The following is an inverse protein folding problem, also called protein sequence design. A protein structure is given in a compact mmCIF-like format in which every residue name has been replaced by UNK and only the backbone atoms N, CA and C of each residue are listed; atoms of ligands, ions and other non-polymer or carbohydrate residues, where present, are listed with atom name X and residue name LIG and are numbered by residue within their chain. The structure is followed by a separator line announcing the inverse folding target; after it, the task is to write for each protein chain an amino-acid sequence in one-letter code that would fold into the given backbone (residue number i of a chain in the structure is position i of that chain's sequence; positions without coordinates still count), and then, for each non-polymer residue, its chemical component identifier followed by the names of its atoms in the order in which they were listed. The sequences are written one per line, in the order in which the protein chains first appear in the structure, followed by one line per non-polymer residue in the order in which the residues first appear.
data_IF_221364378076
#
_entry.id   IF_221364378076
#
_cell.length_a   1.000
_cell.length_b   1.000
_cell.length_c   1.000
_cell.angle_alpha   90.00
_cell.angle_beta   90.00
_cell.angle_gamma   90.00
#
_symmetry.space_group_name_H-M   'P 1'
#
loop_
_entity.id
_entity.type
_entity.pdbx_description
1 polymer ?
#
# COMPACT_ATOMS: atom_id res chain seq x y z
N UNK A 1 -34.96 37.24 39.05
CA UNK A 1 -34.84 38.45 38.10
C UNK A 1 -34.69 37.92 36.68
N UNK A 2 -35.28 38.01 36.06
CA UNK A 2 -35.84 39.17 35.07
C UNK A 2 -34.87 40.42 34.62
N UNK A 3 -35.22 41.07 33.65
CA UNK A 3 -34.02 41.76 32.83
C UNK A 3 -33.12 41.77 31.93
N UNK A 4 -32.85 42.16 31.13
CA UNK A 4 -33.24 43.20 30.18
C UNK A 4 -33.20 43.01 28.57
N UNK A 5 -33.47 42.86 27.28
CA UNK A 5 -33.83 43.36 26.19
C UNK A 5 -33.56 44.82 26.00
N UNK A 6 -32.66 45.54 24.93
CA UNK A 6 -33.24 46.48 24.26
C UNK A 6 -33.76 46.68 23.01
N UNK A 7 -34.83 47.30 22.90
CA UNK A 7 -35.20 47.57 21.55
C UNK A 7 -35.29 48.34 20.44
N UNK A 8 -35.44 47.75 19.29
CA UNK A 8 -35.98 48.71 17.42
C UNK A 8 -35.05 49.98 17.47
N UNK A 9 -34.23 49.42 16.37
CA UNK A 9 -33.62 50.66 15.25
C UNK A 9 -34.67 49.89 14.00
N UNK A 10 -35.56 50.41 13.52
CA UNK A 10 -36.13 50.57 12.10
C UNK A 10 -35.78 51.31 11.10
N UNK A 11 -35.20 50.71 10.36
CA UNK A 11 -34.50 51.97 9.07
C UNK A 11 -34.48 51.31 7.23
N UNK A 12 -35.55 51.15 6.57
CA UNK A 12 -35.34 51.17 4.86
C UNK A 12 -35.36 50.32 4.48
N UNK A 13 -36.89 49.66 3.93
CA UNK A 13 -37.31 49.03 2.77
C UNK A 13 -36.08 49.59 1.43
N UNK A 14 -35.12 49.26 1.27
CA UNK A 14 -34.35 49.34 -0.15
C UNK A 14 -34.68 48.35 -1.45
N UNK A 15 -35.88 48.61 -1.82
CA UNK A 15 -36.23 47.72 -3.27
C UNK A 15 -35.42 48.28 -3.91
N UNK A 16 -34.04 47.63 -4.31
CA UNK A 16 -33.49 47.75 -5.47
C UNK A 16 -33.65 47.22 -6.54
N UNK A 17 -34.63 47.59 -7.13
CA UNK A 17 -35.74 46.66 -8.90
C UNK A 17 -33.95 46.93 -9.36
N UNK A 18 -33.66 46.55 -9.54
CA UNK A 18 -31.78 46.17 -10.30
C UNK A 18 -32.31 45.15 -11.42
N UNK A 19 -32.91 45.54 -12.53
CA UNK A 19 -32.78 45.33 -14.10
C UNK A 19 -33.30 43.43 -13.99
N UNK A 20 -34.52 43.46 -14.60
CA UNK A 20 -34.49 42.11 -15.65
C UNK A 20 -33.32 42.05 -16.83
N UNK A 21 -32.65 42.10 -16.80
CA UNK A 21 -31.69 41.31 -18.05
C UNK A 21 -30.37 40.98 -17.60
N UNK A 22 -30.82 38.93 -17.49
CA UNK A 22 -29.58 38.18 -16.96
C UNK A 22 -30.21 37.05 -17.15
N UNK A 23 -31.27 36.16 -17.91
CA UNK A 23 -31.31 35.30 -18.22
C UNK A 23 -31.69 35.04 -19.30
N UNK A 24 -30.22 34.56 -20.78
CA UNK A 24 -30.36 34.17 -21.15
C UNK A 24 -29.00 33.92 -22.15
N UNK A 25 -28.00 34.10 -21.24
CA UNK A 25 -26.63 33.44 -21.44
C UNK A 25 -26.76 31.83 -20.73
N UNK A 26 -27.09 31.08 -21.11
CA UNK A 26 -26.43 30.05 -20.44
C UNK A 26 -26.99 28.36 -22.00
N UNK A 27 -27.39 28.93 -22.70
CA UNK A 27 -27.67 28.27 -23.80
C UNK A 27 -26.76 27.87 -24.73
N UNK A 28 -25.74 28.53 -25.22
CA UNK A 28 -24.72 28.29 -26.37
C UNK A 28 -23.31 27.79 -25.85
N UNK A 29 -23.63 26.34 -24.87
CA UNK A 29 -22.76 24.77 -25.23
C UNK A 29 -23.02 24.65 -26.57
N UNK A 30 -21.92 25.20 -27.73
CA UNK A 30 -21.40 24.60 -29.00
C UNK A 30 -21.34 23.28 -29.07
N UNK A 31 -21.70 22.65 -30.26
CA UNK A 31 -21.32 21.00 -30.15
C UNK A 31 -19.84 20.92 -29.34
N UNK A 32 -19.12 21.72 -30.00
CA UNK A 32 -17.78 21.56 -29.71
C UNK A 32 -17.01 21.15 -28.20
N UNK A 33 -18.14 21.74 -27.32
CA UNK A 33 -18.21 21.94 -25.64
C UNK A 33 -18.54 20.84 -24.94
N UNK A 34 -19.38 20.34 -25.83
CA UNK A 34 -19.69 18.75 -25.34
C UNK A 34 -18.71 17.89 -25.79
N UNK A 35 -17.93 18.01 -26.46
CA UNK A 35 -17.06 16.68 -26.99
C UNK A 35 -15.99 17.35 -26.20
N UNK A 36 -15.72 18.19 -25.57
CA UNK A 36 -14.71 18.45 -25.30
C UNK A 36 -14.38 17.68 -23.35
N UNK A 37 -15.39 18.07 -23.06
CA UNK A 37 -16.06 17.43 -21.86
C UNK A 37 -15.87 15.94 -21.84
N UNK A 38 -16.56 15.31 -22.85
CA UNK A 38 -16.20 13.84 -22.94
C UNK A 38 -15.22 13.15 -22.73
N UNK A 39 -14.79 13.83 -23.76
CA UNK A 39 -12.99 13.93 -23.96
C UNK A 39 -12.34 13.37 -22.48
N UNK A 40 -12.65 14.89 -21.85
CA UNK A 40 -11.80 14.99 -20.03
C UNK A 40 -12.14 13.41 -19.50
N UNK A 41 -13.58 13.65 -19.25
CA UNK A 41 -13.83 12.40 -18.60
C UNK A 41 -13.45 11.28 -19.06
N UNK A 42 -13.27 10.58 -20.81
CA UNK A 42 -12.71 9.66 -21.00
C UNK A 42 -11.13 9.53 -20.54
N UNK A 43 -10.58 10.39 -20.43
CA UNK A 43 -9.16 10.59 -19.86
C UNK A 43 -9.15 10.40 -18.71
N UNK A 44 -9.56 11.13 -17.67
CA UNK A 44 -9.76 10.63 -16.00
C UNK A 44 -10.15 9.39 -15.42
N UNK A 45 -10.98 8.53 -16.77
CA UNK A 45 -11.29 7.63 -16.51
C UNK A 45 -10.45 6.31 -16.59
N UNK A 46 -9.78 6.86 -17.79
CA UNK A 46 -8.33 5.94 -18.13
C UNK A 46 -7.16 6.19 -17.41
N UNK A 47 -7.00 7.37 -16.97
CA UNK A 47 -5.73 7.90 -15.82
C UNK A 47 -6.28 6.40 -14.79
N UNK A 48 -7.52 6.53 -13.84
CA UNK A 48 -8.04 5.84 -12.84
C UNK A 48 -8.01 4.34 -12.90
N UNK A 49 -8.17 3.82 -14.06
CA UNK A 49 -7.98 2.66 -14.87
C UNK A 49 -6.76 2.43 -14.76
N UNK A 50 -5.61 3.18 -15.03
CA UNK A 50 -3.98 2.52 -15.18
C UNK A 50 -3.36 2.65 -13.90
N UNK A 51 -3.95 3.07 -12.84
CA UNK A 51 -3.51 3.25 -11.33
C UNK A 51 -4.02 1.94 -10.80
N UNK A 52 -5.64 1.39 -10.99
CA UNK A 52 -5.68 0.09 -10.62
C UNK A 52 -4.77 -0.44 -11.09
N UNK A 53 -4.44 -0.76 -12.40
CA UNK A 53 -3.50 -1.94 -12.71
C UNK A 53 -2.33 -1.86 -12.24
N UNK A 54 -1.60 -0.39 -11.64
CA UNK A 54 -0.59 -0.44 -11.30
C UNK A 54 -0.93 -1.12 -9.52
N UNK A 55 -1.91 -0.73 -9.38
CA UNK A 55 -2.03 -1.16 -7.58
C UNK A 55 -2.37 -2.95 -7.32
N UNK A 56 -2.84 -3.58 -8.68
CA UNK A 56 -3.22 -4.82 -8.57
C UNK A 56 -1.40 -5.23 -8.98
N UNK A 57 -0.83 -4.69 -10.00
CA UNK A 57 0.81 -5.05 -10.12
C UNK A 57 1.38 -5.73 -8.60
N UNK A 58 1.20 -4.30 -8.19
CA UNK A 58 1.94 -3.88 -6.66
C UNK A 58 1.25 -5.10 -5.46
N UNK A 59 0.45 -5.60 -6.08
CA UNK A 59 -0.41 -6.09 -4.60
C UNK A 59 0.15 -7.96 -5.53
N UNK A 60 -0.03 -8.27 -6.62
CA UNK A 60 0.77 -9.47 -6.77
C UNK A 60 2.25 -9.48 -6.55
N UNK A 61 2.70 -8.67 -6.92
CA UNK A 61 4.34 -8.39 -6.15
C UNK A 61 4.60 -8.71 -4.68
N UNK A 62 3.40 -8.61 -3.81
CA UNK A 62 3.38 -8.62 -2.41
C UNK A 62 3.07 -9.66 -1.79
N UNK A 63 2.23 -10.48 -2.76
CA UNK A 63 1.79 -11.89 -2.65
C UNK A 63 3.33 -13.02 -3.32
N UNK A 64 3.51 -12.67 -3.96
CA UNK A 64 4.94 -13.34 -4.61
C UNK A 64 5.96 -13.11 -3.68
N UNK A 65 6.58 -12.06 -2.93
CA UNK A 65 7.33 -12.12 -1.67
C UNK A 65 7.13 -12.92 -0.56
N UNK A 66 5.84 -12.66 -0.15
CA UNK A 66 5.28 -13.64 1.15
C UNK A 66 5.63 -14.83 0.63
N UNK A 67 4.99 -15.59 -0.83
CA UNK A 67 5.23 -17.20 -0.99
C UNK A 67 6.23 -17.37 -0.52
N UNK A 68 7.39 -16.57 -1.45
CA UNK A 68 8.84 -16.52 -1.02
C UNK A 68 9.55 -16.45 0.18
N UNK A 69 9.18 -16.41 1.13
CA UNK A 69 9.37 -16.01 2.22
C UNK A 69 9.14 -17.48 2.52
N UNK A 70 7.64 -17.63 2.58
CA UNK A 70 7.26 -18.74 2.89
C UNK A 70 8.01 -20.53 2.26
N UNK A 71 8.18 -20.36 1.13
CA UNK A 71 8.78 -21.45 0.31
C UNK A 71 10.34 -21.62 1.04
N UNK A 72 10.67 -20.72 1.28
CA UNK A 72 11.86 -20.41 1.69
C UNK A 72 12.28 -21.26 3.43
N UNK A 73 11.15 -20.74 4.14
CA UNK A 73 11.30 -21.51 5.80
C UNK A 73 10.65 -22.55 5.59
N UNK A 74 9.84 -23.02 4.79
CA UNK A 74 9.59 -24.44 4.50
C UNK A 74 10.94 -25.48 4.15
N UNK A 75 11.93 -25.12 3.04
CA UNK A 75 13.03 -25.62 2.62
C UNK A 75 13.97 -25.72 3.67
N UNK A 76 14.01 -24.44 4.05
CA UNK A 76 14.86 -24.56 5.44
C UNK A 76 14.55 -25.51 6.47
N UNK A 77 13.44 -25.55 7.66
CA UNK A 77 13.07 -26.14 7.92
C UNK A 77 12.94 -27.98 7.76
N UNK A 78 12.84 -28.23 6.32
CA UNK A 78 13.19 -29.86 5.78
C UNK A 78 14.76 -29.91 5.90
N UNK A 79 15.36 -28.77 5.56
CA UNK A 79 16.74 -29.07 5.28
C UNK A 79 17.51 -29.08 6.98
N UNK A 80 17.39 -28.30 7.85
CA UNK A 80 17.48 -28.59 8.82
C UNK A 80 16.86 -29.95 9.90
N UNK A 81 16.23 -30.72 9.57
CA UNK A 81 14.97 -31.28 10.14
C UNK A 81 16.18 -32.47 9.46
N UNK A 82 16.57 -33.05 8.74
CA UNK A 82 17.66 -33.58 7.21
C UNK A 82 19.01 -33.50 8.07
N UNK A 83 19.09 -32.56 8.72
CA UNK A 83 20.45 -32.07 9.76
C UNK A 83 20.48 -32.93 11.04
N UNK A 84 19.45 -33.21 11.54
CA UNK A 84 19.45 -33.37 12.74
C UNK A 84 18.92 -34.95 12.61
N UNK A 85 18.28 -35.54 11.65
CA UNK A 85 18.35 -36.70 11.88
C UNK A 85 19.89 -37.44 11.48
N UNK A 86 20.64 -36.82 10.27
CA UNK A 86 21.61 -37.39 10.06
C UNK A 86 22.64 -37.27 11.30
N UNK A 87 22.38 -36.33 11.66
CA UNK A 87 23.53 -35.93 13.15
C UNK A 87 22.77 -37.13 14.14
N UNK A 88 21.80 -37.30 14.41
CA UNK A 88 21.05 -38.42 15.35
C UNK A 88 21.44 -40.04 15.00
N UNK A 89 21.81 -40.28 13.31
CA UNK A 89 22.00 -41.47 12.96
C UNK A 89 23.50 -41.20 13.65
N UNK A 90 24.53 -40.68 13.05
CA UNK A 90 25.97 -40.35 12.95
C UNK A 90 26.53 -40.93 14.82
N UNK A 91 25.44 -39.94 15.60
CA UNK A 91 25.44 -40.11 16.99
C UNK A 91 25.31 -41.73 17.51
N UNK A 92 24.50 -42.36 16.71
CA UNK A 92 24.35 -43.97 17.51
C UNK A 92 24.84 -44.58 16.85
N UNK A 93 25.51 -44.29 15.54
CA UNK A 93 26.75 -45.18 14.67
C UNK A 93 27.84 -45.13 15.41
N UNK A 94 28.67 -43.69 16.16
CA UNK A 94 29.53 -43.39 16.99
C UNK A 94 29.29 -44.26 18.27
N UNK A 95 28.64 -44.01 18.75
CA UNK A 95 28.31 -44.75 20.53
C UNK A 95 28.32 -46.06 20.21
N UNK A 96 27.55 -46.88 19.56
CA UNK A 96 27.07 -48.34 18.99
C UNK A 96 28.41 -49.00 18.22
N UNK A 97 28.98 -48.20 17.18
CA UNK A 97 29.56 -49.13 16.32
C UNK A 97 30.93 -48.80 16.75
N UNK A 98 31.26 -47.26 16.54
CA UNK A 98 32.97 -47.38 16.51
C UNK A 98 33.03 -47.13 18.10
N UNK A 99 32.62 -46.90 19.07
CA UNK A 99 32.54 -46.86 20.70
C UNK A 99 33.44 -45.63 21.33
N UNK A 100 33.57 -44.59 20.38
CA UNK A 100 34.21 -43.55 20.79
C UNK A 100 33.57 -42.50 21.56
N UNK A 101 32.64 -42.59 22.24
CA UNK A 101 31.74 -41.63 23.03
C UNK A 101 31.07 -40.63 22.62
N UNK A 102 30.50 -40.08 23.31
CA UNK A 102 29.01 -39.04 22.46
C UNK A 102 29.89 -37.89 21.79
N UNK A 103 29.40 -36.96 21.19
CA UNK A 103 30.14 -36.09 20.13
C UNK A 103 29.72 -34.91 20.83
N UNK A 104 30.73 -34.02 21.56
CA UNK A 104 31.09 -33.29 22.36
C UNK A 104 30.49 -31.73 22.21
N UNK A 105 30.57 -30.85 22.72
CA UNK A 105 30.17 -29.77 21.85
C UNK A 105 30.97 -28.97 21.85
N UNK A 106 32.18 -29.34 22.35
CA UNK A 106 33.28 -28.54 21.23
C UNK A 106 33.32 -29.31 19.78
N UNK A 107 32.66 -30.15 19.41
CA UNK A 107 33.00 -30.73 18.26
C UNK A 107 31.80 -30.08 16.94
N UNK A 108 30.75 -29.53 17.64
CA UNK A 108 29.91 -28.71 17.05
C UNK A 108 29.82 -27.96 15.81
N UNK A 109 31.24 -26.84 15.93
CA UNK A 109 30.97 -26.03 14.82
C UNK A 109 31.88 -26.52 13.62
N UNK A 110 32.30 -27.87 13.98
CA UNK A 110 32.76 -28.59 12.40
C UNK A 110 32.04 -29.59 11.63
N UNK A 111 30.47 -29.41 12.59
CA UNK A 111 29.63 -29.89 11.78
C UNK A 111 28.67 -28.75 11.53
N UNK A 112 28.29 -28.01 11.76
CA UNK A 112 27.58 -27.52 11.43
C UNK A 112 27.91 -26.47 10.46
N UNK A 113 28.96 -25.49 10.99
CA UNK A 113 29.46 -24.66 9.47
C UNK A 113 29.81 -25.47 8.24
N UNK A 114 30.16 -26.77 8.07
CA UNK A 114 30.48 -27.06 6.86
C UNK A 114 28.95 -27.36 6.35
N UNK A 115 27.57 -27.45 7.48
CA UNK A 115 26.66 -28.23 7.14
C UNK A 115 25.32 -27.08 6.36
N UNK A 116 25.83 -25.64 7.13
CA UNK A 116 25.27 -24.50 6.73
C UNK A 116 26.06 -23.74 5.14
N UNK A 117 27.26 -23.95 4.78
CA UNK A 117 27.74 -23.87 4.08
C UNK A 117 27.31 -24.85 2.64
N UNK A 118 27.29 -26.21 2.46
CA UNK A 118 26.18 -26.66 2.03
C UNK A 118 25.30 -26.19 1.32
N UNK A 119 24.31 -25.61 2.63
CA UNK A 119 23.23 -24.79 2.04
C UNK A 119 23.14 -24.28 0.96
N UNK A 120 24.44 -23.09 1.70
CA UNK A 120 24.31 -22.00 0.92
C UNK A 120 24.57 -22.36 -0.87
N UNK A 121 25.87 -23.19 -0.78
CA UNK A 121 26.74 -23.54 -2.29
C UNK A 121 25.31 -24.43 -3.09
N UNK A 122 24.45 -24.93 -2.65
CA UNK A 122 23.62 -25.44 -3.24
C UNK A 122 22.49 -24.50 -3.55
N UNK A 123 22.27 -23.13 -2.94
CA UNK A 123 21.41 -21.76 -2.88
C UNK A 123 22.00 -20.97 -4.22
N UNK A 124 23.47 -21.16 -3.91
CA UNK A 124 24.38 -20.23 -4.80
C UNK A 124 24.15 -20.50 -6.45
N UNK A 125 24.72 -21.92 -6.78
CA UNK A 125 24.98 -22.32 -7.50
C UNK A 125 23.86 -23.55 -7.79
N UNK A 126 23.48 -23.96 -7.10
CA UNK A 126 22.38 -25.45 -7.40
C UNK A 126 21.10 -24.85 -7.92
N UNK A 127 20.33 -26.37 -8.10
CA UNK A 127 18.90 -26.56 -8.73
C UNK A 127 18.09 -25.98 -7.87
N UNK A 128 18.35 -25.29 -6.56
CA UNK A 128 17.32 -24.84 -5.28
C UNK A 128 16.54 -23.45 -5.41
N UNK A 129 17.18 -23.11 -6.09
CA UNK A 129 16.31 -21.44 -7.14
C UNK A 129 15.19 -21.81 -7.80
N UNK A 130 15.13 -22.82 -8.53
CA UNK A 130 14.44 -23.66 -9.56
C UNK A 130 13.62 -23.88 -8.79
N UNK A 131 13.62 -25.39 -7.97
CA UNK A 131 12.81 -25.35 -6.80
C UNK A 131 11.65 -24.62 -6.19
N UNK A 132 12.43 -23.57 -5.39
CA UNK A 132 12.06 -22.47 -5.01
C UNK A 132 11.07 -21.22 -5.37
N UNK A 133 10.90 -21.63 -6.65
CA UNK A 133 10.86 -20.87 -7.72
C UNK A 133 9.42 -21.73 -8.17
N UNK A 134 9.57 -22.81 -8.06
CA UNK A 134 8.61 -23.79 -8.34
C UNK A 134 7.03 -23.99 -6.94
N UNK A 135 7.53 -23.83 -6.30
CA UNK A 135 6.61 -24.38 -4.69
C UNK A 135 6.31 -22.81 -4.90
N UNK A 136 6.94 -21.52 -4.88
CA UNK A 136 6.09 -20.24 -5.20
C UNK A 136 5.30 -20.25 -5.95
N UNK A 137 4.97 -20.44 -7.19
CA UNK A 137 3.95 -20.63 -8.05
C UNK A 137 3.00 -21.85 -7.35
N UNK A 138 3.21 -22.83 -6.80
CA UNK A 138 2.23 -23.85 -6.17
C UNK A 138 1.45 -23.29 -5.43
N UNK A 139 2.05 -22.55 -4.39
CA UNK A 139 1.57 -21.78 -2.90
C UNK A 139 0.45 -21.02 -3.79
N UNK A 140 0.85 -19.89 -4.61
CA UNK A 140 0.34 -18.57 -4.94
C UNK A 140 -1.10 -19.53 -5.57
N UNK A 141 -1.09 -20.54 -6.27
CA UNK A 141 -2.25 -20.92 -7.05
C UNK A 141 -3.11 -21.99 -6.05
N UNK A 142 -2.40 -22.78 -5.41
CA UNK A 142 -3.32 -23.44 -4.20
C UNK A 142 -3.59 -23.18 -2.87
N UNK A 143 -2.92 -22.66 -2.47
CA UNK A 143 -2.62 -21.69 -0.98
C UNK A 143 -3.39 -20.76 -0.67
N UNK A 144 -4.05 -20.37 -1.51
CA UNK A 144 -4.89 -18.91 -1.20
C UNK A 144 -5.07 -18.19 0.04
N UNK A 145 -4.85 -18.99 1.00
CA UNK A 145 -5.48 -18.71 2.48
C UNK A 145 -4.36 -17.51 3.37
N UNK A 146 -3.03 -17.85 2.93
CA UNK A 146 -1.76 -17.04 3.32
C UNK A 146 -2.16 -15.59 2.33
N UNK A 147 -3.06 -15.52 1.43
CA UNK A 147 -2.94 -14.11 1.14
C UNK A 147 -4.67 -13.10 1.42
N UNK A 148 -5.17 -14.14 2.26
CA UNK A 148 -6.29 -13.33 2.66
C UNK A 148 -7.12 -12.06 2.56
N UNK A 149 -5.69 -11.32 2.86
CA UNK A 149 -6.42 -9.74 3.04
C UNK A 149 -6.39 -9.00 2.21
N UNK A 150 -7.29 -7.89 2.12
CA UNK A 150 -7.36 -7.28 0.75
C UNK A 150 -6.58 -6.21 1.03
N UNK A 151 -6.21 -5.79 -0.49
CA UNK A 151 -5.70 -4.48 -0.25
C UNK A 151 -6.70 -3.31 0.00
N UNK A 152 -5.78 -2.42 1.01
CA UNK A 152 -6.73 -1.14 1.28
C UNK A 152 -6.37 -0.09 -0.01
N UNK A 153 -7.58 -0.01 -0.54
CA UNK A 153 -7.65 1.65 -1.91
C UNK A 153 -8.23 2.53 -1.06
N UNK A 154 -7.69 3.68 -1.84
CA UNK A 154 -8.25 5.41 -2.05
C UNK A 154 -10.06 4.85 -1.87
N UNK A 155 -10.85 5.56 -1.43
CA UNK A 155 -12.44 5.44 -1.59
C UNK A 155 -12.53 5.95 -3.01
N UNK A 156 -11.85 7.12 -3.48
CA UNK A 156 -12.54 7.74 -4.70
C UNK A 156 -11.96 6.65 -5.75
N UNK A 157 -11.73 5.46 -6.08
CA UNK A 157 -10.90 4.20 -6.69
C UNK A 157 -12.06 3.77 -6.41
N UNK A 158 -13.11 3.34 -5.82
CA UNK A 158 -14.19 2.10 -5.70
C UNK A 158 -15.04 2.56 -7.13
N UNK A 159 -15.48 3.36 -7.52
CA UNK A 159 -16.47 2.91 -8.36
C UNK A 159 -15.62 2.71 -9.61
N UNK A 160 -14.27 3.42 -10.21
CA UNK A 160 -13.78 2.42 -11.46
C UNK A 160 -13.23 1.00 -10.92
N UNK A 161 -13.04 0.45 -9.71
CA UNK A 161 -12.49 -0.54 -9.07
C UNK A 161 -14.43 -1.57 -9.75
N UNK A 162 -15.59 -1.43 -9.18
CA UNK A 162 -16.41 -1.79 -9.19
C UNK A 162 -16.84 -1.87 -10.62
N UNK A 163 -16.68 -1.15 -11.37
CA UNK A 163 -16.51 -1.27 -12.98
C UNK A 163 -15.53 -2.84 -13.26
N UNK A 164 -14.66 -2.19 -13.20
CA UNK A 164 -13.54 -2.65 -13.94
C UNK A 164 -13.77 -4.54 -13.02
N UNK A 165 -14.42 -4.95 -11.87
CA UNK A 165 -14.69 -6.17 -11.57
C UNK A 165 -16.17 -6.28 -12.23
N UNK A 166 -16.66 -5.91 -12.31
CA UNK A 166 -18.35 -6.44 -13.09
C UNK A 166 -17.80 -6.49 -14.51
N UNK A 167 -17.02 -6.00 -15.54
CA UNK A 167 -16.34 -6.26 -16.74
C UNK A 167 -15.89 -7.77 -16.65
N UNK A 168 -14.65 -7.98 -15.80
CA UNK A 168 -13.64 -9.13 -15.45
C UNK A 168 -15.01 -10.34 -15.05
N UNK A 169 -15.80 -10.16 -14.00
CA UNK A 169 -16.38 -11.30 -13.67
C UNK A 169 -17.58 -11.67 -14.90
N UNK A 170 -18.16 -11.04 -15.72
CA UNK A 170 -18.64 -11.15 -16.69
C UNK A 170 -18.22 -12.08 -18.31
N UNK A 171 -16.91 -11.47 -18.15
CA UNK A 171 -15.80 -12.61 -18.25
C UNK A 171 -15.88 -13.62 -18.51
N UNK A 172 -15.38 -13.88 -17.08
CA UNK A 172 -15.26 -15.10 -16.53
C UNK A 172 -16.57 -16.02 -16.49
N UNK A 173 -17.81 -15.47 -16.20
CA UNK A 173 -19.19 -15.67 -16.34
C UNK A 173 -19.05 -16.74 -17.89
N UNK A 174 -18.96 -16.03 -18.77
CA UNK A 174 -18.69 -16.97 -20.20
C UNK A 174 -17.97 -18.20 -20.47
N UNK A 175 -16.34 -17.70 -19.38
CA UNK A 175 -15.98 -19.14 -19.18
C UNK A 175 -16.50 -19.84 -18.59
N UNK A 176 -17.53 -20.27 -17.39
CA UNK A 176 -18.23 -20.64 -16.65
C UNK A 176 -17.40 -20.83 -15.14
N UNK A 177 -16.41 -19.62 -15.11
CA UNK A 177 -15.59 -19.71 -14.02
C UNK A 177 -16.60 -18.92 -12.93
N UNK A 178 -16.04 -19.10 -11.43
CA UNK A 178 -17.36 -18.63 -10.57
C UNK A 178 -16.17 -17.10 -10.69
N UNK A 179 -16.92 -16.08 -10.02
CA UNK A 179 -16.68 -14.68 -10.06
C UNK A 179 -15.59 -14.50 -8.92
N UNK A 180 -14.31 -13.69 -9.44
CA UNK A 180 -12.86 -12.95 -8.20
C UNK A 180 -13.77 -13.03 -7.54
N UNK A 181 -12.68 -13.06 -6.60
CA UNK A 181 -13.18 -12.87 -4.91
C UNK A 181 -12.61 -11.19 -4.73
N UNK A 182 -13.08 -10.17 -4.33
CA UNK A 182 -12.46 -8.79 -4.20
C UNK A 182 -10.81 -9.18 -3.33
N UNK A 183 -10.12 -8.45 -4.58
CA UNK A 183 -9.15 -8.13 -3.68
C UNK A 183 -8.49 -6.93 -2.72
N UNK A 184 -9.46 -5.89 -3.05
CA UNK A 184 -9.34 -4.62 -2.29
C UNK A 184 -10.38 -4.69 -1.53
N UNK A 185 -10.32 -3.78 -0.66
CA UNK A 185 -11.37 -3.04 0.43
C UNK A 185 -10.82 -1.67 0.43
N UNK A 186 -12.04 -0.83 1.17
CA UNK A 186 -12.29 0.66 0.54
C UNK A 186 -12.36 0.93 2.49
N UNK A 187 -12.26 0.53 3.35
CA UNK A 187 -12.68 0.91 4.89
C UNK A 187 -11.95 1.63 5.24
N UNK A 188 -10.99 2.17 4.68
CA UNK A 188 -9.89 3.37 5.41
C UNK A 188 -10.20 4.60 4.75
N UNK A 189 -10.81 5.59 5.47
CA UNK A 189 -11.25 7.35 5.71
C UNK A 189 -9.33 7.10 5.17
N UNK A 190 -9.20 7.85 3.91
CA UNK A 190 -7.58 8.36 3.91
C UNK A 190 -7.15 9.66 4.74
N UNK A 191 -6.47 9.36 5.16
CA UNK A 191 -5.67 10.66 5.72
C UNK A 191 -5.66 12.07 4.69
N UNK A 192 -5.55 13.09 5.03
CA UNK A 192 -5.55 14.40 4.40
C UNK A 192 -3.86 14.18 3.74
N UNK A 193 -2.82 13.78 4.39
CA UNK A 193 -1.31 13.39 4.12
C UNK A 193 -1.42 12.32 2.86
N UNK A 194 -2.35 11.46 3.17
CA UNK A 194 -2.26 10.48 1.95
C UNK A 194 -2.56 10.82 0.90
N UNK A 195 -3.63 11.92 0.76
CA UNK A 195 -4.44 12.12 -0.67
C UNK A 195 -3.85 13.39 -1.10
N UNK A 196 -2.46 14.08 -0.18
CA UNK A 196 -1.29 14.81 -0.98
C UNK A 196 -0.58 13.99 -1.47
N UNK A 197 -0.07 13.03 -0.70
CA UNK A 197 0.43 12.23 -1.33
C UNK A 197 0.12 11.68 -2.73
N UNK A 198 -0.57 11.13 -2.93
CA UNK A 198 -1.34 10.83 -4.33
C UNK A 198 -1.58 11.48 -5.03
N UNK A 199 -1.54 13.08 -4.90
CA UNK A 199 -2.22 14.06 -5.98
C UNK A 199 -1.35 14.55 -6.95
N UNK A 200 0.11 14.69 -6.28
CA UNK A 200 1.38 15.03 -7.33
C UNK A 200 2.53 15.00 -7.15
N UNK A 201 2.97 14.18 -8.12
CA UNK A 201 4.40 13.81 -7.96
C UNK A 201 4.82 14.68 -8.64
N UNK A 202 4.81 15.92 -9.09
CA UNK A 202 5.40 17.14 -9.14
C UNK A 202 5.68 18.14 -7.87
N UNK A 203 4.55 18.17 -7.11
CA UNK A 203 4.95 18.80 -5.62
C UNK A 203 6.09 18.11 -4.68
N UNK A 204 5.94 16.66 -5.11
CA UNK A 204 6.51 15.73 -4.48
C UNK A 204 8.48 16.12 -4.67
N UNK A 205 8.31 16.56 -6.20
CA UNK A 205 9.67 17.22 -6.88
C UNK A 205 10.34 18.42 -6.45
N UNK A 206 9.16 19.39 -6.03
CA UNK A 206 9.29 20.94 -5.63
C UNK A 206 9.87 20.52 -4.40
N UNK A 207 8.78 19.99 -3.62
CA UNK A 207 9.13 19.89 -1.87
C UNK A 207 10.44 19.00 -1.90
N UNK A 208 11.44 18.38 -2.17
CA UNK A 208 12.38 17.81 -2.28
C UNK A 208 13.54 18.54 -2.97
N UNK A 209 13.25 19.33 -3.73
CA UNK A 209 13.93 20.25 -4.01
C UNK A 209 14.05 22.06 -3.51
N UNK A 210 12.78 21.67 -2.45
CA UNK A 210 12.96 23.33 -1.31
C UNK A 210 13.79 22.79 -0.31
N UNK A 211 14.60 21.82 -0.06
CA UNK A 211 15.74 22.07 0.77
C UNK A 211 16.62 23.13 0.72
N UNK A 212 16.22 24.32 -0.37
CA UNK A 212 16.43 25.51 -0.35
C UNK A 212 16.27 26.19 1.01
N UNK A 213 17.27 26.08 2.01
CA UNK A 213 17.02 27.13 3.42
C UNK A 213 16.81 28.56 3.02
N UNK A 214 15.79 28.77 3.48
CA UNK A 214 15.36 30.20 3.69
C UNK A 214 16.40 30.60 4.89
N UNK A 215 16.77 31.50 4.56
CA UNK A 215 17.60 31.99 5.78
C UNK A 215 16.60 32.89 6.49
N UNK A 216 16.13 32.39 8.15
CA UNK A 216 15.92 32.82 8.83
C UNK A 216 16.38 34.15 9.31
N UNK A 217 15.57 35.47 8.59
CA UNK A 217 15.66 36.95 8.96
C UNK A 217 15.32 37.35 10.07
N UNK A 218 16.10 36.73 11.36
CA UNK A 218 16.19 37.71 12.61
C UNK A 218 14.63 37.96 12.90
N UNK A 219 13.70 37.43 13.37
CA UNK A 219 12.32 38.19 14.13
C UNK A 219 13.08 38.03 15.45
N UNK A 220 13.87 39.44 15.89
CA UNK A 220 14.75 39.69 17.33
C UNK A 220 13.30 41.28 17.46
N UNK A 221 13.44 41.65 18.47
CA UNK A 221 12.68 42.84 18.99
C UNK A 221 10.91 42.86 18.82
N UNK A 222 9.97 41.89 19.72
CA UNK A 222 9.82 43.62 20.85
C UNK A 222 9.53 42.82 21.60
N UNK A 223 10.11 42.53 22.75
CA UNK A 223 9.01 41.98 24.22
C UNK A 223 7.81 43.19 25.05
N UNK A 224 7.17 42.57 25.36
CA UNK A 224 6.35 43.60 26.20
C UNK A 224 7.48 44.26 27.93
N UNK A 225 7.46 44.87 27.64
CA UNK A 225 8.08 46.18 29.01
C UNK A 225 6.63 46.02 29.75
N UNK A 226 6.69 45.79 31.20
CA UNK A 226 6.02 45.64 32.24
C UNK A 226 6.16 47.08 32.32
N UNK A 227 4.78 48.03 32.90
CA UNK A 227 4.64 49.15 34.05
C UNK A 227 3.49 48.58 34.81
N UNK A 228 3.94 48.70 35.89
CA UNK A 228 2.43 48.78 36.84
C UNK A 228 2.44 50.23 37.25
N UNK A 229 1.45 50.90 37.59
CA UNK A 229 1.60 51.35 39.20
C UNK A 229 0.58 51.37 40.16
N UNK A 230 1.24 51.44 41.16
CA UNK A 230 0.33 51.16 42.68
C UNK A 230 -0.72 52.37 42.13
N UNK A 231 -1.80 52.15 42.90
CA UNK A 231 -2.28 52.27 44.42
C UNK A 231 -3.56 51.68 44.45
#
# INVERSE_FOLDING_TARGET
GLCNAPPNASFGHVIVRGSLMGQYFSSFRGPYAQTAVEARESVEALILKERLVQLRAAKYQRDVQIATKIAQTRDVVHFMAGFYVTLAVAQVVKMRVLRTGPITIGQFPFYLVPFTLTYNLDLAYGTKIERLNREVKEIIRNEKHWFNEPMSLPPYLEVSYRQLQTEMNAKLALVGRPPERDWASFDTPMTDEEVLDLSYPVTKFLQQNQGFNWPHSNQQLCDPICDEPAV
#
